data_IF_571299322634
#
_entry.id   IF_571299322634
#
_cell.length_a   1.000
_cell.length_b   1.000
_cell.length_c   1.000
_cell.angle_alpha   90.00
_cell.angle_beta   90.00
_cell.angle_gamma   90.00
#
_symmetry.space_group_name_H-M   'P 1'
#
loop_
_entity.id
_entity.type
_entity.pdbx_description
1 polymer ?
#
# COMPACT_ATOMS: atom_id res chain seq x y z
N UNK A 1 -17.27 -22.77 -37.62
CA UNK A 1 -18.02 -21.75 -38.30
C UNK A 1 -18.12 -20.57 -36.84
N UNK A 2 -17.47 -19.48 -37.07
CA UNK A 2 -17.02 -18.51 -35.67
C UNK A 2 -18.61 -18.21 -34.95
N UNK A 3 -18.29 -18.08 -33.87
CA UNK A 3 -17.54 -16.53 -33.07
C UNK A 3 -17.62 -17.01 -31.61
N UNK A 4 -16.62 -16.48 -30.79
CA UNK A 4 -16.44 -15.37 -30.11
C UNK A 4 -17.72 -14.69 -29.75
N UNK A 5 -18.07 -15.15 -28.27
CA UNK A 5 -18.65 -14.50 -27.72
C UNK A 5 -17.64 -13.97 -25.91
N UNK A 6 -16.75 -13.21 -26.25
CA UNK A 6 -15.62 -12.35 -26.14
C UNK A 6 -16.53 -12.69 -24.23
N UNK A 7 -15.39 -13.04 -23.69
CA UNK A 7 -15.56 -12.66 -21.88
C UNK A 7 -15.68 -11.53 -21.28
N UNK A 8 -16.79 -10.84 -21.45
CA UNK A 8 -16.87 -9.03 -21.35
C UNK A 8 -17.39 -8.92 -19.21
N UNK A 9 -17.23 -10.34 -18.63
CA UNK A 9 -17.71 -10.36 -17.89
C UNK A 9 -16.49 -10.81 -16.42
N UNK A 10 -15.48 -9.79 -16.34
CA UNK A 10 -14.65 -10.09 -14.89
C UNK A 10 -13.91 -8.87 -14.78
N UNK A 11 -14.58 -7.91 -14.81
CA UNK A 11 -14.24 -6.27 -14.52
C UNK A 11 -14.60 -5.90 -12.64
N UNK A 12 -14.91 -6.93 -11.78
CA UNK A 12 -15.97 -7.30 -10.87
C UNK A 12 -15.39 -8.80 -10.10
N UNK A 13 -14.56 -9.20 -9.21
CA UNK A 13 -14.30 -10.32 -8.56
C UNK A 13 -14.80 -11.32 -9.18
N UNK A 14 -14.23 -12.38 -9.04
CA UNK A 14 -14.51 -13.71 -8.74
C UNK A 14 -14.43 -13.73 -7.16
N UNK A 15 -15.09 -14.78 -6.58
CA UNK A 15 -15.03 -15.13 -4.91
C UNK A 15 -13.81 -14.57 -4.33
N UNK A 16 -12.86 -14.10 -4.71
CA UNK A 16 -11.51 -13.75 -4.09
C UNK A 16 -11.70 -12.12 -4.72
N UNK A 17 -11.74 -11.28 -3.37
CA UNK A 17 -11.37 -9.83 -3.46
C UNK A 17 -9.73 -9.81 -3.69
N UNK A 18 -9.37 -9.08 -5.05
CA UNK A 18 -7.72 -8.81 -4.97
C UNK A 18 -7.40 -7.52 -4.44
N UNK A 19 -6.97 -7.94 -3.29
CA UNK A 19 -6.23 -6.88 -2.63
C UNK A 19 -4.64 -6.72 -3.68
N UNK A 20 -4.31 -5.07 -3.25
CA UNK A 20 -3.34 -4.69 -3.79
C UNK A 20 -2.18 -5.14 -2.54
N UNK A 21 -0.95 -5.10 -2.69
CA UNK A 21 0.62 -5.19 -1.82
C UNK A 21 1.28 -4.63 -2.27
N UNK A 22 2.23 -3.82 -2.21
CA UNK A 22 3.37 -2.40 -2.66
C UNK A 22 4.35 -2.63 -1.93
N UNK A 23 5.24 -3.51 -2.18
CA UNK A 23 6.42 -4.02 -1.93
C UNK A 23 7.41 -2.90 -2.17
N UNK A 24 8.54 -2.22 -1.22
CA UNK A 24 9.48 -1.36 -1.31
C UNK A 24 10.65 -1.69 -0.42
N UNK A 25 11.80 -0.67 -0.76
CA UNK A 25 13.09 -0.67 -0.04
C UNK A 25 12.50 0.48 1.36
N UNK A 26 11.61 1.15 1.27
CA UNK A 26 10.68 2.20 2.24
C UNK A 26 9.77 2.54 2.15
N UNK A 27 8.86 2.37 3.17
CA UNK A 27 7.46 3.15 3.30
C UNK A 27 7.50 4.36 3.21
N UNK A 28 6.16 4.81 2.89
CA UNK A 28 5.95 6.38 2.36
C UNK A 28 5.76 7.11 3.86
N UNK A 29 6.42 6.36 4.95
CA UNK A 29 7.18 7.51 5.95
C UNK A 29 8.42 6.89 6.33
N UNK A 30 8.92 7.92 7.54
CA UNK A 30 10.29 6.94 8.61
C UNK A 30 9.46 7.13 9.44
N UNK A 31 10.07 6.29 10.29
CA UNK A 31 9.63 6.33 11.84
C UNK A 31 11.04 6.73 12.87
N UNK A 32 11.16 7.82 13.58
CA UNK A 32 12.15 8.29 14.36
C UNK A 32 11.64 7.65 16.02
N UNK A 33 12.81 7.77 16.74
CA UNK A 33 12.33 7.66 18.20
C UNK A 33 12.78 8.80 18.73
N UNK A 34 12.48 9.57 19.31
CA UNK A 34 12.81 11.38 19.42
C UNK A 34 11.92 11.03 21.23
N UNK A 35 13.23 11.36 22.15
CA UNK A 35 12.53 11.59 23.36
C UNK A 35 11.89 10.18 23.99
N UNK A 36 12.29 9.59 23.52
CA UNK A 36 11.84 7.73 23.76
C UNK A 36 10.39 7.49 23.29
N UNK A 37 9.78 8.47 22.65
CA UNK A 37 8.67 8.27 21.58
C UNK A 37 9.22 7.96 20.13
N UNK A 38 8.13 7.28 19.82
CA UNK A 38 8.63 7.22 18.14
C UNK A 38 7.12 7.69 17.80
N UNK A 39 8.07 8.83 16.52
CA UNK A 39 7.81 9.71 15.59
C UNK A 39 7.73 9.61 14.41
N UNK A 40 6.90 9.73 13.54
CA UNK A 40 6.13 9.44 12.50
C UNK A 40 6.91 10.93 11.14
N UNK A 41 7.64 11.42 9.98
CA UNK A 41 7.71 11.24 8.98
C UNK A 41 7.18 10.83 7.70
N UNK A 42 6.61 12.18 6.85
CA UNK A 42 5.83 11.38 5.54
C UNK A 42 6.89 11.18 4.96
N UNK A 43 7.56 10.55 3.86
CA UNK A 43 8.38 10.26 2.82
C UNK A 43 8.73 11.30 1.91
N UNK A 44 9.10 12.12 1.87
CA UNK A 44 8.99 13.02 0.61
C UNK A 44 9.53 12.43 -0.81
N UNK A 45 8.94 12.58 -1.86
CA UNK A 45 8.92 12.37 -3.33
C UNK A 45 9.23 11.23 -4.00
N UNK A 46 9.39 11.16 -5.36
CA UNK A 46 9.88 10.04 -6.08
C UNK A 46 8.71 9.34 -6.22
N UNK A 47 9.24 7.70 -5.95
CA UNK A 47 8.02 6.68 -5.82
C UNK A 47 6.88 6.61 -4.94
N UNK A 48 6.97 7.31 -3.75
CA UNK A 48 6.27 7.49 -2.84
C UNK A 48 4.85 8.42 -3.21
N UNK A 49 5.38 9.29 -3.95
CA UNK A 49 4.44 10.62 -4.45
C UNK A 49 3.36 9.93 -5.56
N UNK A 50 4.28 9.22 -6.67
CA UNK A 50 4.00 8.43 -7.65
C UNK A 50 2.94 7.33 -7.64
N UNK A 51 3.08 6.21 -6.61
CA UNK A 51 2.54 5.45 -6.03
C UNK A 51 1.45 5.42 -5.09
N UNK A 52 0.97 6.55 -4.20
CA UNK A 52 0.01 7.60 -3.66
C UNK A 52 -1.02 8.03 -4.92
N UNK A 53 -0.75 8.49 -6.02
CA UNK A 53 -1.10 9.45 -6.92
C UNK A 53 -2.48 8.23 -7.51
N UNK A 54 -0.96 6.81 -8.14
CA UNK A 54 -1.72 5.40 -8.01
C UNK A 54 -2.87 4.87 -7.82
N UNK A 55 -2.57 4.54 -6.33
CA UNK A 55 -3.77 4.22 -5.40
C UNK A 55 -4.93 4.92 -5.46
N UNK A 56 -4.47 6.47 -5.27
CA UNK A 56 -5.84 7.32 -5.12
C UNK A 56 -6.50 7.08 -6.23
N UNK A 57 -5.81 6.89 -7.75
CA UNK A 57 -6.85 7.13 -9.25
C UNK A 57 -7.52 5.97 -8.72
N UNK A 58 -7.01 4.84 -8.59
CA UNK A 58 -7.45 3.15 -8.45
C UNK A 58 -9.06 2.77 -7.31
N UNK A 59 -8.68 3.97 -6.00
CA UNK A 59 -9.21 3.73 -5.53
C UNK A 59 -10.64 4.75 -5.85
N UNK A 60 -10.48 6.11 -6.59
CA UNK A 60 -11.64 6.83 -6.99
C UNK A 60 -12.40 6.14 -8.30
N UNK A 61 -12.03 5.63 -8.85
CA UNK A 61 -12.39 4.27 -10.44
C UNK A 61 -13.25 2.79 -9.50
N UNK A 62 -13.33 3.07 -8.35
CA UNK A 62 -13.70 1.60 -7.48
C UNK A 62 -12.86 0.32 -8.32
N UNK A 63 -11.50 0.42 -8.59
CA UNK A 63 -11.05 -0.77 -9.43
C UNK A 63 -10.13 -1.28 -8.01
N UNK A 64 -10.22 -1.01 -6.84
CA UNK A 64 -9.49 -1.00 -5.81
C UNK A 64 -10.76 -1.22 -4.45
N UNK A 65 -11.35 -2.86 -4.89
CA UNK A 65 -12.25 -2.79 -4.03
C UNK A 65 -11.69 -3.30 -2.07
N UNK A 66 -10.71 -3.70 -2.01
CA UNK A 66 -10.24 -4.26 -0.54
C UNK A 66 -8.72 -3.49 -0.22
N UNK A 67 -8.69 -1.96 0.08
CA UNK A 67 -8.22 -1.31 0.19
C UNK A 67 -6.25 -1.77 -0.23
N UNK A 68 -5.13 -1.43 0.25
CA UNK A 68 -4.26 -2.07 -0.26
C UNK A 68 -2.84 -1.98 1.21
N UNK A 69 -1.89 -2.88 1.15
CA UNK A 69 -1.00 -3.09 1.91
C UNK A 69 0.07 -2.37 1.44
N UNK A 70 1.28 -1.80 2.21
CA UNK A 70 2.55 -1.29 1.82
C UNK A 70 3.25 -2.30 3.03
N UNK A 71 4.49 -2.87 2.39
CA UNK A 71 5.35 -3.50 2.57
C UNK A 71 6.44 -2.42 3.04
N UNK A 72 7.65 -2.50 3.99
CA UNK A 72 8.77 -2.10 3.52
C UNK A 72 9.75 -1.71 5.12
N UNK A 73 11.30 -0.83 4.67
CA UNK A 73 11.54 -0.83 5.85
C UNK A 73 11.18 1.02 6.14
N UNK A 74 10.97 0.96 7.85
CA UNK A 74 10.81 2.19 8.49
C UNK A 74 11.70 3.66 8.28
N UNK A 75 12.93 3.29 7.84
CA UNK A 75 14.17 3.77 7.87
C UNK A 75 14.93 3.98 8.93
N UNK A 76 14.55 3.49 10.22
CA UNK A 76 14.87 3.05 11.55
C UNK A 76 15.42 1.45 11.86
N UNK A 77 16.20 1.23 12.77
CA UNK A 77 15.71 0.04 13.99
C UNK A 77 14.90 0.45 14.86
N UNK A 78 13.83 0.26 15.21
CA UNK A 78 12.58 0.58 16.40
C UNK A 78 13.31 -0.64 17.24
N UNK A 79 13.44 -0.50 18.51
CA UNK A 79 14.12 -1.25 19.52
C UNK A 79 12.52 -1.90 20.31
N UNK A 80 12.82 -3.45 20.75
CA UNK A 80 11.63 -4.45 21.05
C UNK A 80 10.58 -4.21 21.79
N UNK A 81 10.89 -2.76 22.92
CA UNK A 81 9.71 -2.34 23.99
C UNK A 81 8.88 -1.09 22.91
N UNK A 82 9.77 -1.04 21.99
CA UNK A 82 8.86 0.45 20.96
C UNK A 82 8.00 -0.42 19.52
N UNK A 83 8.41 -1.47 19.26
CA UNK A 83 7.82 -2.53 18.58
C UNK A 83 6.61 -2.98 19.25
N UNK A 84 6.00 -3.01 20.51
CA UNK A 84 4.83 -3.71 20.61
C UNK A 84 4.26 -2.69 20.64
N UNK A 85 4.38 -0.95 20.56
CA UNK A 85 3.36 0.07 20.50
C UNK A 85 2.50 -0.04 19.51
N UNK A 86 3.22 -0.21 18.26
CA UNK A 86 3.10 -0.55 16.96
C UNK A 86 1.78 -1.23 16.18
N UNK A 87 1.85 -2.04 17.29
CA UNK A 87 0.63 -3.28 16.63
C UNK A 87 -0.42 -2.91 16.56
#
# INVERSE_FOLDING_TARGET
>A
MKSEAVDLARADGGPFESRLVVVSNRLPFNAVVENGELVFHESAGGLVTGLASYIEFRRRTRALTSGHIWVGWPGSSIESPLRESLR
#
